data_IF_298927747468
#
_entry.id   IF_298927747468
#
_cell.length_a   1.000
_cell.length_b   1.000
_cell.length_c   1.000
_cell.angle_alpha   90.00
_cell.angle_beta   90.00
_cell.angle_gamma   90.00
#
_symmetry.space_group_name_H-M   'P 1'
#
loop_
_entity.id
_entity.type
_entity.pdbx_description
1 polymer ?
#
# COMPACT_ATOMS: atom_id res chain seq x y z
N UNK A 1 -0.41 -19.69 -13.06
CA UNK A 1 -0.17 -19.05 -12.02
C UNK A 1 -0.99 -18.47 -11.30
N UNK A 2 -0.99 -17.67 -10.79
CA UNK A 2 -2.20 -16.90 -10.37
C UNK A 2 -1.78 -15.48 -9.98
N UNK A 3 -1.94 -14.52 -10.49
CA UNK A 3 -1.39 -13.40 -10.04
C UNK A 3 -2.01 -13.00 -8.84
N UNK A 4 -0.75 -12.19 -8.18
CA UNK A 4 -1.62 -11.63 -6.69
C UNK A 4 -2.66 -11.14 -6.29
N UNK A 5 -2.70 -10.12 -7.20
CA UNK A 5 -4.08 -9.36 -7.32
C UNK A 5 -4.42 -8.63 -6.21
N UNK A 6 -3.65 -7.92 -5.70
CA UNK A 6 -3.30 -7.02 -4.90
C UNK A 6 -2.94 -8.02 -3.53
N UNK A 7 -2.29 -8.84 -3.03
CA UNK A 7 -2.60 -10.07 -2.08
C UNK A 7 -0.84 -9.33 -1.67
N UNK A 8 -0.83 -9.92 -0.20
CA UNK A 8 0.47 -9.76 0.04
C UNK A 8 1.91 -10.37 -0.04
N UNK A 9 2.72 -9.49 -0.58
CA UNK A 9 4.16 -10.31 -0.95
C UNK A 9 4.84 -10.29 -0.03
N UNK A 10 5.33 -9.69 1.25
CA UNK A 10 6.24 -9.79 2.24
C UNK A 10 5.39 -8.99 3.28
N UNK A 11 6.02 -9.48 4.36
CA UNK A 11 5.54 -9.15 5.64
C UNK A 11 6.45 -9.55 6.98
N UNK A 12 6.54 -7.80 7.29
CA UNK A 12 7.21 -8.35 8.65
C UNK A 12 6.51 -7.27 10.03
N UNK A 13 6.56 -7.80 11.26
CA UNK A 13 6.69 -7.29 12.38
C UNK A 13 7.81 -6.07 12.59
N UNK A 14 7.22 -4.91 12.93
CA UNK A 14 8.25 -3.63 13.23
C UNK A 14 7.84 -3.38 14.77
N UNK A 15 8.50 -2.37 15.16
CA UNK A 15 8.23 -1.81 16.20
C UNK A 15 7.49 -2.28 17.56
N UNK A 16 8.52 -3.43 17.72
CA UNK A 16 7.87 -4.25 18.89
C UNK A 16 6.62 -4.94 18.61
N UNK A 17 6.14 -5.47 17.88
CA UNK A 17 5.43 -5.78 16.90
C UNK A 17 3.25 -5.28 17.08
N UNK A 18 4.30 -3.61 17.26
CA UNK A 18 2.81 -2.80 17.41
C UNK A 18 2.57 -2.82 15.90
N UNK A 19 3.66 -2.68 14.90
CA UNK A 19 3.07 -2.22 13.25
C UNK A 19 3.89 -3.47 12.56
N UNK A 20 3.21 -3.10 11.29
CA UNK A 20 3.58 -4.34 10.46
C UNK A 20 4.15 -3.82 8.98
N UNK A 21 5.10 -4.19 8.24
CA UNK A 21 5.01 -3.13 7.03
C UNK A 21 5.36 -4.41 6.00
N UNK A 22 4.70 -4.24 4.77
CA UNK A 22 3.51 -5.02 3.90
C UNK A 22 3.98 -4.66 2.49
N UNK A 23 4.72 -5.47 1.62
CA UNK A 23 4.64 -5.22 0.09
C UNK A 23 3.50 -6.01 -1.01
N UNK A 24 2.74 -4.85 -1.55
CA UNK A 24 1.81 -5.49 -2.32
C UNK A 24 2.07 -5.07 -3.24
N UNK A 25 1.97 -6.29 -4.59
CA UNK A 25 1.57 -5.85 -6.05
C UNK A 25 0.25 -4.74 -6.40
N UNK A 26 0.80 -4.03 -6.78
CA UNK A 26 -0.47 -3.47 -6.85
C UNK A 26 -1.06 -3.76 -8.50
N UNK A 27 -2.57 -4.20 -8.28
CA UNK A 27 -3.00 -4.62 -9.72
C UNK A 27 -4.38 -3.39 -10.22
N UNK A 28 -5.16 -4.25 -11.18
CA UNK A 28 -6.39 -3.16 -11.43
C UNK A 28 -7.65 -3.70 -10.85
N UNK A 29 -7.15 -4.54 -9.65
CA UNK A 29 -8.50 -4.52 -8.91
C UNK A 29 -8.18 -3.70 -7.53
N UNK A 30 -7.05 -2.77 -7.52
CA UNK A 30 -6.78 -1.81 -6.48
C UNK A 30 -7.66 -0.75 -6.52
N UNK A 31 -9.17 -0.37 -5.48
CA UNK A 31 -10.01 0.44 -5.36
C UNK A 31 -9.51 1.97 -5.61
N UNK A 32 -8.09 2.45 -5.42
CA UNK A 32 -7.78 3.69 -5.30
C UNK A 32 -6.60 4.05 -7.10
N UNK A 33 -6.62 3.27 -7.65
CA UNK A 33 -5.90 3.61 -8.62
C UNK A 33 -6.66 5.47 -9.33
N UNK A 34 -4.68 5.70 -9.08
CA UNK A 34 -4.86 7.39 -10.23
C UNK A 34 -5.41 8.08 -9.59
N UNK A 35 -5.76 8.11 -8.10
CA UNK A 35 -6.37 8.92 -7.08
C UNK A 35 -4.43 9.73 -6.92
N UNK A 36 -4.48 11.24 -6.80
CA UNK A 36 -3.76 11.93 -5.93
C UNK A 36 -3.76 11.33 -4.33
N UNK A 37 -2.49 11.82 -4.24
CA UNK A 37 -2.74 11.45 -2.15
C UNK A 37 -3.27 12.71 -1.51
N UNK A 38 -2.69 13.58 -1.99
CA UNK A 38 -3.33 14.85 -1.56
C UNK A 38 -5.04 14.69 -1.57
N UNK A 39 -5.84 14.22 -2.29
CA UNK A 39 -6.99 14.07 -2.83
C UNK A 39 -8.26 13.18 -1.90
N UNK A 40 -9.06 14.39 -1.28
CA UNK A 40 -10.06 13.64 -0.02
C UNK A 40 -10.35 12.19 -0.28
N UNK A 41 -10.46 11.50 -1.94
CA UNK A 41 -10.87 10.48 -2.59
C UNK A 41 -10.10 9.28 -1.61
N UNK A 42 -8.94 9.88 -1.39
CA UNK A 42 -7.61 8.83 -1.11
C UNK A 42 -7.32 8.66 0.37
N UNK A 43 -8.18 8.34 1.25
CA UNK A 43 -7.89 8.46 2.51
C UNK A 43 -7.79 6.76 3.13
N UNK A 44 -6.33 6.54 3.96
CA UNK A 44 -6.24 5.60 4.63
C UNK A 44 -6.51 5.56 6.15
N UNK A 45 -6.72 4.37 6.35
CA UNK A 45 -7.15 3.55 7.53
C UNK A 45 -6.21 4.33 8.74
N UNK A 46 -6.38 4.61 9.94
CA UNK A 46 -5.56 5.31 11.11
C UNK A 46 -4.81 4.51 11.11
N UNK A 47 -3.51 5.10 11.48
CA UNK A 47 -2.36 4.59 11.89
C UNK A 47 -1.72 3.58 10.31
N UNK A 48 -1.94 4.20 9.49
CA UNK A 48 -1.34 3.49 8.24
C UNK A 48 -0.50 4.40 6.74
N UNK A 49 0.35 4.26 6.28
CA UNK A 49 1.09 5.05 5.49
C UNK A 49 1.75 4.02 4.52
N UNK A 50 1.52 4.97 3.27
CA UNK A 50 2.46 4.27 1.93
C UNK A 50 3.99 5.06 2.12
N UNK A 51 4.81 4.05 2.37
CA UNK A 51 5.93 4.41 2.80
C UNK A 51 6.46 4.27 1.45
N UNK A 52 6.68 3.44 0.60
CA UNK A 52 7.62 3.61 -0.46
C UNK A 52 6.55 3.02 -2.24
N UNK A 53 6.85 3.68 -2.94
CA UNK A 53 6.20 2.58 -4.29
C UNK A 53 7.72 2.65 -4.99
N UNK A 54 7.66 1.23 -5.81
CA UNK A 54 8.15 1.00 -6.89
C UNK A 54 7.75 0.86 -8.25
N UNK A 55 8.15 1.74 -9.30
CA UNK A 55 7.74 2.40 -10.68
C UNK A 55 9.25 2.16 -11.26
N UNK A 56 8.77 0.66 -12.44
CA UNK A 56 9.95 0.69 -13.02
C UNK A 56 11.34 0.57 -12.86
N UNK A 57 11.19 -0.29 -11.78
CA UNK A 57 12.65 -0.66 -10.74
C UNK A 57 12.98 0.70 -10.02
N UNK A 58 12.33 1.76 -9.63
CA UNK A 58 12.61 2.88 -8.78
C UNK A 58 11.95 2.78 -7.98
N UNK A 59 12.42 3.44 -7.02
CA UNK A 59 11.72 3.02 -5.39
C UNK A 59 11.06 5.22 -5.62
N UNK A 60 10.52 5.01 -5.19
CA UNK A 60 10.06 6.68 -5.26
C UNK A 60 9.39 6.71 -3.34
N UNK A 61 9.36 7.62 -2.81
CA UNK A 61 8.87 8.28 -1.56
C UNK A 61 8.05 8.97 -2.13
N UNK A 62 6.15 8.43 -1.50
CA UNK A 62 5.39 9.38 -2.00
C UNK A 62 5.23 10.62 -1.73
N UNK A 63 4.26 11.58 -2.18
CA UNK A 63 4.03 12.63 -1.60
C UNK A 63 2.48 13.03 -2.56
N UNK A 64 2.15 14.53 -1.90
CA UNK A 64 0.51 14.55 -2.46
C UNK A 64 0.15 14.40 -3.65
N UNK A 65 1.12 14.59 -4.27
CA UNK A 65 0.56 14.41 -6.20
C UNK A 65 0.97 12.88 -6.76
N UNK A 66 1.37 12.22 -6.00
CA UNK A 66 1.80 10.53 -5.97
C UNK A 66 0.56 9.90 -6.15
N UNK A 67 0.39 9.00 -7.16
CA UNK A 67 -0.50 7.85 -7.69
C UNK A 67 -0.47 6.43 -7.08
N UNK A 68 -0.75 5.43 -6.89
CA UNK A 68 -1.10 4.16 -7.13
C UNK A 68 -1.07 4.18 -8.24
N UNK A 69 -1.03 3.44 -9.09
CA UNK A 69 -0.97 2.46 -10.80
C UNK A 69 -0.81 0.90 -10.51
N UNK A 70 -1.15 0.40 -11.51
CA UNK A 70 -1.35 -1.24 -12.46
C UNK A 70 0.01 -1.21 -12.13
N UNK A 71 0.98 -2.66 -11.63
CA UNK A 71 2.28 -2.41 -12.01
C UNK A 71 3.08 -2.00 -11.28
N UNK A 72 2.68 -1.09 -10.21
CA UNK A 72 3.53 -0.86 -9.10
C UNK A 72 4.11 -1.55 -8.15
N UNK A 73 4.81 -1.83 -7.19
CA UNK A 73 4.67 -2.38 -5.82
C UNK A 73 4.54 -1.07 -5.03
N UNK A 74 4.18 -1.80 -3.72
CA UNK A 74 3.81 -0.98 -2.85
C UNK A 74 4.25 -1.23 -0.96
N UNK A 75 4.90 -0.50 -0.49
CA UNK A 75 5.39 -0.59 0.49
C UNK A 75 4.69 0.19 1.54
N UNK A 76 3.63 -0.63 2.65
CA UNK A 76 2.83 0.33 3.65
C UNK A 76 3.17 0.13 4.94
N UNK A 77 2.92 0.85 5.88
CA UNK A 77 3.28 0.45 7.29
C UNK A 77 1.48 0.82 7.84
N UNK A 78 1.24 -0.52 8.33
CA UNK A 78 -0.02 0.07 9.27
C UNK A 78 0.39 -0.52 10.80
N UNK A 79 -0.43 -0.09 11.56
CA UNK A 79 -0.88 -0.79 13.13
C UNK A 79 -1.37 -2.17 12.98
N UNK A 80 -0.55 -2.76 13.88
CA UNK A 80 -0.75 -4.99 13.85
C UNK A 80 -2.34 -4.61 13.94
N UNK A 81 -3.43 -4.16 15.35
CA UNK A 81 -4.68 -4.15 15.21
C UNK A 81 -5.14 -3.80 14.01
N UNK A 82 -4.89 -3.37 12.61
CA UNK A 82 -5.70 -3.14 11.74
C UNK A 82 -5.47 -4.49 10.80
N UNK A 83 -4.81 -5.46 10.96
CA UNK A 83 -4.89 -6.75 10.24
C UNK A 83 -4.98 -6.72 9.03
N UNK A 84 -4.00 -5.62 8.05
CA UNK A 84 -4.32 -6.14 6.82
C UNK A 84 -3.86 -7.00 6.27
N UNK A 85 -4.55 -7.47 5.19
CA UNK A 85 -4.19 -9.06 4.43
C UNK A 85 -4.38 -8.51 2.91
N UNK A 86 -5.26 -7.60 2.85
CA UNK A 86 -5.09 -7.18 0.80
C UNK A 86 -4.56 -5.69 0.84
N UNK A 87 -4.67 -5.08 -0.05
CA UNK A 87 -3.61 -3.90 -0.76
C UNK A 87 -5.51 -3.11 0.06
N UNK A 88 -6.56 -3.39 -0.56
CA UNK A 88 -7.90 -2.47 -0.62
C UNK A 88 -8.41 -2.32 0.65
N UNK A 89 -8.05 -2.86 1.78
CA UNK A 89 -7.90 -3.02 3.25
C UNK A 89 -7.35 -1.57 3.82
N UNK A 90 -6.68 -1.40 3.04
CA UNK A 90 -5.53 -0.08 3.69
C UNK A 90 -6.45 0.98 3.57
N UNK A 91 -7.68 1.23 2.52
CA UNK A 91 -8.23 2.30 2.67
C UNK A 91 -9.56 2.60 3.44
N UNK A 92 -9.76 3.66 4.12
CA UNK A 92 -10.79 4.05 4.60
C UNK A 92 -12.31 4.04 3.81
#
# INVERSE_FOLDING_TARGET
>A
MRDAKNEILRFNSICDSLAELMEFSITEECSHLNIPFRDKAFKLKKDTIVAAIIRDGEMKIPGGDSTLQAGDKVFIVSASKNKIKNLNEIFR
#
